data_IF_642437643973
#
_entry.id   IF_642437643973
#
_cell.length_a   1.000
_cell.length_b   1.000
_cell.length_c   1.000
_cell.angle_alpha   90.00
_cell.angle_beta   90.00
_cell.angle_gamma   90.00
#
_symmetry.space_group_name_H-M   'P 1'
#
loop_
_entity.id
_entity.type
_entity.pdbx_description
1 polymer ?
#
# COMPACT_ATOMS: atom_id res chain seq x y z
N UNK A 1 1.54 -7.33 -13.85
CA UNK A 1 2.72 -7.79 -14.11
C UNK A 1 2.87 -9.16 -12.97
N UNK A 2 3.05 -10.43 -12.28
CA UNK A 2 3.41 -11.15 -11.19
C UNK A 2 4.18 -10.17 -10.13
N UNK A 3 4.96 -9.09 -10.52
CA UNK A 3 6.01 -7.72 -9.80
C UNK A 3 4.92 -7.09 -8.93
N UNK A 4 3.79 -7.15 -9.86
CA UNK A 4 3.00 -5.74 -9.43
C UNK A 4 1.71 -5.56 -9.07
N UNK A 5 1.20 -7.61 -9.36
CA UNK A 5 -0.14 -7.75 -8.69
C UNK A 5 0.29 -8.76 -7.39
N UNK A 6 -0.52 -8.94 -6.96
CA UNK A 6 -0.08 -9.97 -5.42
C UNK A 6 -0.45 -11.38 -5.76
N UNK A 7 -1.16 -12.02 -7.05
CA UNK A 7 -1.12 -12.92 -7.92
C UNK A 7 0.27 -13.88 -8.10
N UNK A 8 -0.34 -14.94 -7.33
CA UNK A 8 0.85 -16.00 -7.49
C UNK A 8 1.82 -16.38 -8.59
N UNK A 9 2.76 -16.53 -9.28
CA UNK A 9 3.29 -16.53 -10.41
C UNK A 9 2.62 -18.05 -11.56
N UNK A 10 2.32 -18.76 -10.90
CA UNK A 10 1.35 -19.72 -11.50
C UNK A 10 -0.50 -19.12 -12.04
N UNK A 11 -0.67 -18.19 -11.31
CA UNK A 11 -1.84 -17.50 -11.60
C UNK A 11 -1.46 -16.73 -13.02
N UNK A 12 -0.73 -16.00 -12.66
CA UNK A 12 -0.44 -15.07 -13.81
C UNK A 12 0.21 -15.88 -15.25
N UNK A 13 0.91 -16.75 -14.82
CA UNK A 13 1.47 -17.78 -16.20
C UNK A 13 -0.01 -18.79 -16.52
N UNK A 14 -0.62 -18.60 -16.48
CA UNK A 14 -1.99 -18.90 -16.70
C UNK A 14 -2.87 -18.07 -17.89
N UNK A 15 -2.72 -17.21 -16.82
CA UNK A 15 -3.63 -15.98 -17.77
C UNK A 15 -3.07 -15.33 -19.13
N UNK A 16 -1.54 -15.78 -18.79
CA UNK A 16 -0.86 -15.08 -19.64
C UNK A 16 -0.36 -16.28 -20.70
N UNK A 17 -0.70 -17.46 -20.59
CA UNK A 17 -0.98 -18.70 -21.65
C UNK A 17 0.51 -19.04 -21.44
N UNK A 18 1.50 -18.90 -20.60
CA UNK A 18 2.96 -19.23 -20.43
C UNK A 18 2.86 -20.39 -19.70
N UNK A 19 4.56 -20.87 -19.91
CA UNK A 19 4.74 -21.91 -18.93
C UNK A 19 5.08 -21.38 -17.43
N UNK A 20 4.96 -21.59 -16.49
CA UNK A 20 4.56 -20.56 -15.21
C UNK A 20 6.33 -21.24 -14.73
N UNK A 21 7.17 -22.33 -15.11
CA UNK A 21 8.42 -22.06 -14.78
C UNK A 21 9.07 -20.97 -15.76
N UNK A 22 8.66 -20.91 -16.96
CA UNK A 22 9.35 -19.70 -17.98
C UNK A 22 9.17 -18.66 -17.22
N UNK A 23 7.85 -18.23 -16.80
CA UNK A 23 7.77 -16.91 -16.06
C UNK A 23 8.76 -17.12 -14.76
N UNK A 24 8.67 -17.53 -13.82
CA UNK A 24 9.40 -17.89 -12.76
C UNK A 24 11.08 -17.62 -12.85
N UNK A 25 11.49 -18.23 -14.13
CA UNK A 25 12.94 -17.50 -14.39
C UNK A 25 13.12 -16.43 -14.52
N UNK A 26 12.15 -15.64 -15.69
CA UNK A 26 12.56 -14.58 -15.38
C UNK A 26 12.11 -13.31 -14.33
N UNK A 27 10.81 -13.74 -13.49
CA UNK A 27 10.54 -13.21 -11.92
C UNK A 27 12.22 -13.04 -11.18
N UNK A 28 12.68 -14.43 -11.45
CA UNK A 28 14.13 -14.41 -10.60
C UNK A 28 14.99 -13.92 -11.26
N UNK A 29 15.65 -14.02 -12.23
CA UNK A 29 16.29 -13.49 -12.78
C UNK A 29 16.05 -11.18 -12.73
N UNK A 30 14.68 -11.21 -12.83
CA UNK A 30 14.87 -9.36 -12.19
C UNK A 30 14.98 -9.58 -11.13
N UNK A 31 14.45 -10.35 -10.04
CA UNK A 31 14.94 -10.17 -8.60
C UNK A 31 16.19 -10.18 -8.47
N UNK A 32 17.03 -10.30 -9.27
CA UNK A 32 18.66 -10.83 -9.08
C UNK A 32 19.24 -9.64 -9.46
N UNK A 33 18.70 -9.02 -10.76
CA UNK A 33 19.09 -7.51 -11.66
C UNK A 33 18.43 -5.94 -10.50
N UNK A 34 17.24 -6.31 -9.82
CA UNK A 34 16.63 -5.46 -9.44
C UNK A 34 17.10 -5.52 -7.68
N UNK A 35 17.71 -5.43 -6.87
CA UNK A 35 18.23 -6.07 -5.60
C UNK A 35 17.73 -4.81 -5.06
N UNK A 36 16.25 -4.90 -4.57
CA UNK A 36 15.13 -3.43 -3.99
C UNK A 36 14.31 -3.70 -4.62
N UNK A 37 13.20 -4.04 -5.04
CA UNK A 37 12.55 -3.76 -5.96
C UNK A 37 11.69 -5.13 -5.04
N UNK A 38 12.04 -6.32 -4.43
CA UNK A 38 11.06 -6.98 -3.66
C UNK A 38 12.05 -6.61 -2.41
N UNK A 39 11.66 -5.63 -1.69
CA UNK A 39 11.59 -5.56 -0.25
C UNK A 39 10.17 -6.17 0.66
N UNK A 40 10.49 -7.64 0.70
CA UNK A 40 9.64 -8.09 2.13
C UNK A 40 9.24 -6.85 2.97
N UNK A 41 8.05 -6.37 2.91
CA UNK A 41 7.44 -5.45 3.40
C UNK A 41 8.41 -5.61 5.17
N UNK A 42 9.06 -4.92 5.44
CA UNK A 42 10.26 -4.66 6.65
C UNK A 42 9.33 -4.36 7.91
N UNK A 43 9.66 -5.30 8.93
CA UNK A 43 9.35 -5.05 10.23
C UNK A 43 9.11 -3.69 10.29
N UNK A 44 10.07 -2.66 9.63
CA UNK A 44 9.93 -1.08 9.90
C UNK A 44 8.57 -0.57 9.33
N UNK A 45 9.04 -1.10 8.14
CA UNK A 45 7.74 -0.47 6.98
C UNK A 45 6.52 -0.55 7.44
N UNK A 46 5.84 -1.90 8.12
CA UNK A 46 5.07 -2.28 9.10
C UNK A 46 4.38 -0.93 10.24
N UNK A 47 5.41 -0.90 11.16
CA UNK A 47 5.47 0.36 11.94
C UNK A 47 5.56 1.35 11.74
N UNK A 48 5.83 1.88 10.43
CA UNK A 48 6.02 3.00 9.57
C UNK A 48 4.37 2.94 9.08
N UNK A 49 3.86 1.82 8.37
CA UNK A 49 2.37 2.59 8.37
C UNK A 49 1.03 2.19 9.05
N UNK A 50 1.29 1.40 10.57
CA UNK A 50 1.44 1.60 11.68
C UNK A 50 0.70 2.99 12.47
N UNK A 51 2.31 3.51 12.33
CA UNK A 51 2.14 4.89 12.90
C UNK A 51 1.26 6.48 11.77
N UNK A 52 1.98 5.89 10.97
CA UNK A 52 1.37 7.01 9.79
C UNK A 52 -0.56 6.62 9.51
N UNK A 53 -1.07 5.59 9.82
CA UNK A 53 -2.79 5.32 9.74
C UNK A 53 -3.06 5.96 11.53
N UNK A 54 -2.08 5.76 12.31
CA UNK A 54 -2.53 6.30 13.74
C UNK A 54 -2.80 8.05 13.67
N UNK A 55 -2.05 8.65 12.60
CA UNK A 55 -2.20 10.64 12.10
C UNK A 55 -2.81 10.66 11.89
N UNK A 56 -3.41 9.55 10.61
CA UNK A 56 -4.30 9.93 9.98
C UNK A 56 -5.72 9.73 10.82
N UNK A 57 -5.99 8.43 11.81
CA UNK A 57 -7.39 9.30 12.59
C UNK A 57 -6.70 10.13 13.35
N UNK A 58 -5.87 10.63 14.31
CA UNK A 58 -5.59 11.53 15.03
C UNK A 58 -6.23 12.92 14.18
N UNK A 59 -5.07 13.11 13.12
CA UNK A 59 -5.78 14.52 12.30
C UNK A 59 -7.50 14.59 11.37
N UNK A 60 -8.08 12.91 11.22
CA UNK A 60 -9.58 13.04 10.61
C UNK A 60 -10.38 13.51 12.15
N UNK A 61 -9.94 13.47 13.26
CA UNK A 61 -10.74 13.47 14.45
C UNK A 61 -10.85 15.11 15.27
N UNK A 62 -9.33 15.51 14.85
CA UNK A 62 -9.41 17.36 15.25
C UNK A 62 -9.91 18.19 13.96
N UNK A 63 -9.52 17.73 12.33
CA UNK A 63 -10.22 18.25 11.76
C UNK A 63 -11.98 18.18 11.75
N UNK A 64 -12.88 17.22 12.22
CA UNK A 64 -14.00 16.93 12.56
C UNK A 64 -14.63 18.05 13.84
N UNK A 65 -13.49 17.89 15.02
CA UNK A 65 -13.65 19.22 15.88
C UNK A 65 -13.53 20.31 15.35
N UNK A 66 -12.62 20.77 14.92
CA UNK A 66 -12.21 21.64 14.02
C UNK A 66 -13.91 22.31 13.58
N UNK A 67 -14.54 21.65 12.18
CA UNK A 67 -15.42 21.77 11.71
C UNK A 67 -16.50 22.06 12.62
N UNK A 68 -16.85 21.02 13.64
CA UNK A 68 -18.10 21.37 14.40
C UNK A 68 -18.01 22.26 15.48
N UNK A 69 -16.66 23.01 15.95
CA UNK A 69 -16.58 24.25 16.19
C UNK A 69 -16.88 25.30 15.41
N UNK A 70 -16.37 25.87 14.13
CA UNK A 70 -16.75 26.62 13.55
C UNK A 70 -18.21 26.60 12.96
N UNK A 71 -18.71 25.39 12.65
CA UNK A 71 -20.00 25.27 12.75
C UNK A 71 -21.26 26.16 14.18
N UNK A 72 -20.41 25.91 15.18
CA UNK A 72 -21.16 26.31 16.21
C UNK A 72 -20.71 27.81 16.07
N UNK A 73 -19.65 27.81 16.37
CA UNK A 73 -19.76 30.07 15.92
C UNK A 73 -20.22 30.43 14.22
N UNK A 74 -20.39 29.97 14.05
CA UNK A 74 -21.41 30.31 12.77
C UNK A 74 -22.86 30.72 12.91
N UNK A 75 -23.52 29.77 13.82
CA UNK A 75 -24.20 29.36 14.30
C UNK A 75 -24.68 30.62 15.07
N UNK A 76 -23.84 30.95 16.14
CA UNK A 76 -23.86 32.15 17.39
C UNK A 76 -23.88 33.24 17.07
N UNK A 77 -23.18 33.56 15.71
CA UNK A 77 -22.33 35.00 15.08
C UNK A 77 -24.03 35.76 14.27
N UNK A 78 -24.92 34.85 14.54
CA UNK A 78 -26.09 35.52 13.87
C UNK A 78 -27.02 35.87 14.67
#
# INVERSE_FOLDING_TARGET
MVIETEKPVAEVARDLEINAGTLANWVNAWRRENPGSEQPVSPSERARVAEMEDEIRRLRMENEFLKKAAAFFARTSQ
#
